data_IF_221977435730
#
_entry.id   IF_221977435730
#
_cell.length_a   1.000
_cell.length_b   1.000
_cell.length_c   1.000
_cell.angle_alpha   90.00
_cell.angle_beta   90.00
_cell.angle_gamma   90.00
#
_symmetry.space_group_name_H-M   'P 1'
#
loop_
_entity.id
_entity.type
_entity.pdbx_description
1 polymer ?
#
# COMPACT_ATOMS: atom_id res chain seq x y z
N UNK A 1 7.92 23.33 6.55
CA UNK A 1 7.28 22.43 5.73
C UNK A 1 8.22 20.82 5.11
N UNK A 2 8.02 20.25 5.72
CA UNK A 2 9.05 19.26 5.24
C UNK A 2 8.33 18.47 3.91
N UNK A 3 9.10 18.80 2.68
CA UNK A 3 8.46 17.80 1.57
C UNK A 3 8.30 16.85 2.02
N UNK A 4 7.44 16.01 1.65
CA UNK A 4 6.95 14.46 2.14
C UNK A 4 7.39 13.84 0.57
N UNK A 5 8.53 13.59 -0.36
CA UNK A 5 8.45 13.63 -1.23
C UNK A 5 8.95 12.06 -2.13
N UNK A 6 9.51 11.30 -0.84
CA UNK A 6 10.14 9.76 -0.32
C UNK A 6 8.92 8.39 -1.69
N UNK A 7 7.74 8.23 -0.80
CA UNK A 7 6.84 7.60 -1.43
C UNK A 7 6.70 7.82 -2.95
N UNK A 8 6.88 8.82 -3.84
CA UNK A 8 6.65 9.81 -4.62
C UNK A 8 8.30 8.96 -6.02
N UNK A 9 9.15 9.16 -5.04
CA UNK A 9 10.61 8.65 -5.38
C UNK A 9 10.63 7.42 -5.69
N UNK A 10 9.69 6.52 -4.45
CA UNK A 10 9.58 4.89 -4.56
C UNK A 10 8.40 4.58 -6.21
N UNK A 11 7.59 5.15 -6.22
CA UNK A 11 6.94 4.85 -7.13
C UNK A 11 7.03 5.13 -8.78
N UNK A 12 7.53 6.28 -8.89
CA UNK A 12 8.04 6.56 -10.31
C UNK A 12 8.49 5.51 -10.90
N UNK A 13 9.75 4.62 -10.82
CA UNK A 13 10.34 4.15 -11.32
C UNK A 13 9.51 2.75 -12.04
N UNK A 14 9.11 2.35 -10.60
CA UNK A 14 7.63 1.19 -10.55
C UNK A 14 6.46 1.52 -11.80
N UNK A 15 6.10 2.38 -11.62
CA UNK A 15 5.21 3.32 -12.58
C UNK A 15 5.63 2.58 -13.94
N UNK A 16 6.75 3.16 -14.31
CA UNK A 16 7.31 2.69 -15.97
C UNK A 16 7.35 1.81 -15.86
N UNK A 17 7.98 0.26 -15.55
CA UNK A 17 8.10 -0.92 -15.43
C UNK A 17 6.85 -1.53 -15.46
N UNK A 18 5.93 -1.29 -14.24
CA UNK A 18 4.77 -1.92 -14.65
C UNK A 18 3.63 -1.84 -15.92
N UNK A 19 3.66 -0.49 -16.49
CA UNK A 19 3.66 -0.13 -17.90
C UNK A 19 3.87 -0.94 -19.22
N UNK A 20 5.41 -1.22 -18.83
CA UNK A 20 5.85 -2.32 -19.76
C UNK A 20 5.59 -3.88 -19.30
N UNK A 21 5.42 -3.93 -18.30
CA UNK A 21 4.74 -5.26 -17.96
C UNK A 21 3.08 -5.44 -18.30
N UNK A 22 2.73 -4.50 -17.84
CA UNK A 22 1.01 -4.74 -18.70
C UNK A 22 1.16 -4.77 -19.88
N UNK A 23 1.69 -4.33 -20.65
CA UNK A 23 1.93 -4.13 -22.41
C UNK A 23 2.33 -6.15 -22.89
N UNK A 24 3.22 -6.30 -21.90
CA UNK A 24 3.44 -7.60 -21.66
C UNK A 24 2.81 -9.41 -21.20
N UNK A 25 1.94 -8.99 -20.37
CA UNK A 25 1.25 -9.80 -20.00
C UNK A 25 -0.29 -9.15 -19.31
N UNK A 26 -1.22 -9.10 -20.79
CA UNK A 26 -2.24 -7.73 -20.38
C UNK A 26 -4.14 -8.44 -19.52
N UNK A 27 -3.47 -9.84 -19.70
CA UNK A 27 -4.12 -10.64 -19.61
C UNK A 27 -4.28 -11.15 -18.20
N UNK A 28 -3.10 -10.93 -17.37
CA UNK A 28 -2.46 -11.28 -15.77
C UNK A 28 -2.75 -10.01 -15.40
N UNK A 29 -2.38 -8.58 -15.64
CA UNK A 29 -2.59 -7.68 -15.49
C UNK A 29 -4.33 -7.61 -15.05
N UNK A 30 -4.95 -7.92 -16.03
CA UNK A 30 -6.27 -7.40 -15.94
C UNK A 30 -6.93 -8.13 -15.04
N UNK A 31 -6.90 -9.37 -14.90
CA UNK A 31 -7.32 -10.44 -13.82
C UNK A 31 -6.71 -9.96 -11.91
N UNK A 32 -5.92 -9.20 -12.68
CA UNK A 32 -5.10 -8.86 -11.09
C UNK A 32 -5.59 -7.14 -10.89
N UNK A 33 -6.06 -6.69 -11.96
CA UNK A 33 -6.97 -5.30 -11.21
C UNK A 33 -8.38 -5.23 -10.76
N UNK A 34 -8.98 -6.43 -11.23
CA UNK A 34 -10.50 -6.68 -10.94
C UNK A 34 -10.32 -7.59 -9.49
N UNK A 35 -9.09 -8.35 -9.47
CA UNK A 35 -9.36 -9.06 -8.17
C UNK A 35 -8.57 -7.60 -6.81
N UNK A 36 -8.07 -6.56 -7.24
CA UNK A 36 -7.68 -5.56 -6.70
C UNK A 36 -8.64 -4.41 -6.17
N UNK A 37 -9.45 -4.30 -7.80
CA UNK A 37 -10.24 -3.40 -7.40
C UNK A 37 -12.02 -3.92 -6.09
N UNK A 38 -11.74 -5.46 -6.61
CA UNK A 38 -13.09 -6.63 -5.96
C UNK A 38 -12.54 -6.26 -4.31
N UNK A 39 -11.54 -6.31 -4.11
CA UNK A 39 -10.50 -6.85 -2.25
C UNK A 39 -10.62 -5.55 -2.00
N UNK A 40 -10.52 -4.34 -2.69
CA UNK A 40 -10.23 -2.97 -1.56
C UNK A 40 -11.60 -1.92 -1.94
N UNK A 41 -12.72 -3.18 -2.64
CA UNK A 41 -14.11 -2.10 -2.39
C UNK A 41 -14.77 -2.34 -1.22
N UNK A 42 -15.28 -0.89 -1.00
CA UNK A 42 -16.05 -0.89 0.78
C UNK A 42 -16.80 -1.58 1.06
N UNK A 43 -17.06 -2.14 1.97
CA UNK A 43 -17.94 -3.15 2.81
C UNK A 43 -18.08 -3.04 3.54
N UNK A 44 -17.76 -4.59 4.57
CA UNK A 44 -18.15 -4.33 6.25
C UNK A 44 -16.86 -3.37 6.63
N UNK A 45 -15.75 -4.03 6.33
CA UNK A 45 -14.63 -3.08 6.61
C UNK A 45 -14.73 -1.87 5.31
N UNK A 46 -14.85 -1.17 6.48
CA UNK A 46 -14.46 0.25 5.12
C UNK A 46 -13.07 0.65 4.51
N UNK A 47 -12.89 1.03 3.89
CA UNK A 47 -11.98 1.31 2.46
C UNK A 47 -10.31 1.52 3.41
N UNK A 48 -10.64 2.56 4.47
CA UNK A 48 -9.45 3.05 5.42
C UNK A 48 -9.25 1.87 5.90
N UNK A 49 -9.56 1.00 6.64
CA UNK A 49 -9.39 -0.38 7.11
C UNK A 49 -8.34 -1.35 6.37
N UNK A 50 -9.23 -1.15 4.86
CA UNK A 50 -8.52 -2.22 4.10
C UNK A 50 -7.01 -2.02 3.72
N UNK A 51 -7.14 -0.43 3.27
CA UNK A 51 -5.85 0.53 3.40
C UNK A 51 -5.15 0.24 4.22
N UNK A 52 -5.27 0.69 5.47
CA UNK A 52 -4.59 0.27 7.09
C UNK A 52 -3.68 -0.87 6.79
N UNK A 53 -4.46 -2.35 6.61
CA UNK A 53 -4.19 -3.84 6.47
C UNK A 53 -3.13 -3.61 5.74
N UNK A 54 -3.50 -3.86 4.26
CA UNK A 54 -2.17 -3.75 3.02
C UNK A 54 -1.30 -2.96 3.47
N UNK A 55 -0.84 -1.72 4.09
CA UNK A 55 -0.02 -1.25 4.76
C UNK A 55 1.21 -2.19 5.66
N UNK A 56 0.24 -2.34 6.50
CA UNK A 56 1.15 -3.26 7.38
C UNK A 56 1.41 -4.67 6.40
N UNK A 57 1.02 -5.05 5.92
CA UNK A 57 1.60 -6.22 5.05
C UNK A 57 2.66 -5.61 4.20
N UNK A 58 2.51 -4.50 3.38
CA UNK A 58 3.35 -4.06 2.71
C UNK A 58 4.35 -3.92 3.26
N UNK A 59 4.61 -3.61 4.98
CA UNK A 59 5.78 -3.49 5.95
C UNK A 59 6.50 -5.08 6.31
N UNK A 60 5.38 -6.06 6.57
CA UNK A 60 5.89 -7.41 6.74
C UNK A 60 6.34 -7.96 5.72
N UNK A 61 6.43 -7.42 4.49
CA UNK A 61 6.68 -7.96 3.22
C UNK A 61 8.39 -7.25 2.90
N UNK A 62 7.94 -6.26 3.79
CA UNK A 62 9.65 -5.37 3.02
C UNK A 62 9.01 -4.91 2.14
N UNK A 63 8.18 -4.66 1.45
CA UNK A 63 7.75 -4.00 0.02
C UNK A 63 7.76 -2.59 -0.17
N UNK A 64 8.73 -1.86 -0.63
CA UNK A 64 8.57 0.01 -0.49
C UNK A 64 7.67 0.22 -1.07
N UNK A 65 7.32 -0.61 -2.90
CA UNK A 65 6.41 0.14 -3.59
C UNK A 65 5.07 -0.17 -3.12
N UNK A 66 5.15 -1.47 -1.91
CA UNK A 66 3.22 -1.79 -1.07
C UNK A 66 3.26 -0.90 -0.25
N UNK A 67 4.27 -0.31 0.26
CA UNK A 67 4.48 0.69 1.43
C UNK A 67 4.33 1.65 0.65
N UNK A 68 4.48 2.20 0.21
CA UNK A 68 4.03 3.77 -0.69
C UNK A 68 2.56 3.57 -1.42
N UNK A 69 2.54 2.47 -2.05
CA UNK A 69 1.36 2.45 -2.30
C UNK A 69 0.52 2.84 -1.32
N UNK A 70 0.00 1.94 -0.49
CA UNK A 70 -1.09 1.82 0.55
C UNK A 70 -1.08 2.92 1.45
N UNK A 71 0.83 3.59 2.02
CA UNK A 71 0.17 4.51 2.59
C UNK A 71 -0.28 6.09 1.73
N UNK A 72 -0.26 5.63 1.04
CA UNK A 72 -1.25 6.90 -0.19
C UNK A 72 -2.36 6.77 -0.14
N UNK A 73 -2.95 5.27 -0.06
CA UNK A 73 -3.80 4.67 -0.36
C UNK A 73 -4.69 5.24 1.24
N UNK A 74 -4.90 4.73 2.23
CA UNK A 74 -4.57 4.77 3.66
C UNK A 74 -5.10 6.54 3.87
N UNK A 75 -3.75 7.46 3.36
CA UNK A 75 -3.92 8.77 3.71
C UNK A 75 -5.33 9.09 2.38
N UNK A 76 -5.54 8.81 1.09
CA UNK A 76 -6.53 9.21 1.08
C UNK A 76 -7.76 8.76 1.13
N UNK A 77 -8.06 7.64 1.88
CA UNK A 77 -9.34 7.03 2.42
C UNK A 77 -9.28 7.75 4.02
N UNK A 78 -9.02 8.77 4.12
CA UNK A 78 -8.63 9.72 5.63
C UNK A 78 -7.98 9.39 6.95
N UNK A 79 -7.21 8.14 6.58
CA UNK A 79 -6.23 7.62 7.97
C UNK A 79 -5.87 8.65 8.78
N UNK A 80 -5.48 8.99 10.04
CA UNK A 80 -5.06 9.89 10.22
C UNK A 80 -3.11 9.61 10.77
N UNK A 81 -2.77 10.04 11.29
CA UNK A 81 -1.24 10.07 11.91
C UNK A 81 -1.35 8.87 12.72
N UNK A 82 -1.94 9.03 13.95
CA UNK A 82 -2.28 8.36 14.85
C UNK A 82 -2.85 6.87 14.44
N UNK A 83 -3.86 6.64 13.74
CA UNK A 83 -4.27 5.65 12.90
C UNK A 83 -3.30 4.66 12.74
N UNK A 84 -2.61 5.25 11.97
CA UNK A 84 -1.12 4.79 11.21
C UNK A 84 0.12 4.47 11.92
N UNK A 85 0.07 5.11 13.33
CA UNK A 85 1.43 4.78 14.25
C UNK A 85 0.50 3.77 14.89
N UNK A 86 -0.81 3.48 15.36
CA UNK A 86 -0.83 2.38 15.99
C UNK A 86 -1.11 1.04 15.30
N UNK A 87 -1.67 1.03 14.29
CA UNK A 87 -1.01 0.09 12.98
C UNK A 87 0.36 -0.57 13.16
N UNK A 88 1.13 0.47 13.01
CA UNK A 88 2.65 0.17 12.85
C UNK A 88 2.85 -0.56 13.92
N UNK A 89 2.21 0.09 15.09
CA UNK A 89 2.49 -0.21 16.80
C UNK A 89 2.25 -2.24 16.84
N UNK A 90 1.06 -2.27 15.71
CA UNK A 90 0.91 -4.30 15.77
C UNK A 90 1.98 -4.91 14.62
N UNK A 91 2.83 -3.97 13.83
CA UNK A 91 3.53 -4.66 13.14
C UNK A 91 4.80 -4.66 13.43
N UNK A 92 4.85 -3.72 14.38
CA UNK A 92 6.19 -4.16 15.51
C UNK A 92 6.29 -5.46 16.43
N UNK A 93 5.13 -5.25 17.11
CA UNK A 93 4.94 -6.75 17.47
C UNK A 93 5.06 -8.06 16.93
N UNK A 94 4.32 -8.12 15.91
CA UNK A 94 4.86 -9.59 14.90
C UNK A 94 6.19 -9.49 14.61
N UNK A 95 6.82 -8.54 14.45
CA UNK A 95 8.23 -8.91 12.55
C UNK A 95 9.05 -8.27 13.72
N UNK A 96 9.20 -7.62 14.93
CA UNK A 96 10.26 -7.00 16.05
C UNK A 96 10.49 -5.62 15.19
N UNK A 97 12.20 -5.83 15.37
CA UNK A 97 12.77 -4.44 14.64
C UNK A 97 12.01 -4.01 13.27
N UNK A 98 12.59 -5.23 12.60
CA UNK A 98 12.53 -4.84 11.05
C UNK A 98 10.90 -3.99 10.33
N UNK A 99 9.77 -4.00 11.75
CA UNK A 99 8.25 -4.38 11.55
C UNK A 99 8.20 -2.61 11.84
N UNK A 100 9.12 -1.26 11.82
CA UNK A 100 9.29 0.08 12.44
C UNK A 100 9.34 0.60 10.85
#
# INVERSE_FOLDING_TARGET
>A
MTEHTHGKEVLRPLAMEGRALRQMIPDVYAGFAELSKAAMAPGVLELKTKELLALVMGITLRCDGCIATHARGAASAGATREEVAEAIGVTLLMNGGPGT
#
